data_IF_647738030025
#
_entry.id   IF_647738030025
#
_cell.length_a   1.000
_cell.length_b   1.000
_cell.length_c   1.000
_cell.angle_alpha   90.00
_cell.angle_beta   90.00
_cell.angle_gamma   90.00
#
_symmetry.space_group_name_H-M   'P 1'
#
loop_
_entity.id
_entity.type
_entity.pdbx_description
1 polymer ?
#
# COMPACT_ATOMS: atom_id res chain seq x y z
N UNK A 1 28.52 -20.29 7.32
CA UNK A 1 28.11 -19.88 8.45
C UNK A 1 27.26 -18.47 8.05
N UNK A 2 26.21 -17.51 7.84
CA UNK A 2 26.23 -16.76 7.64
C UNK A 2 25.91 -16.17 8.90
N UNK A 3 26.52 -14.62 9.41
CA UNK A 3 25.99 -13.81 10.31
C UNK A 3 24.80 -13.49 10.45
N UNK A 4 24.20 -13.81 11.71
CA UNK A 4 22.88 -13.76 12.31
C UNK A 4 22.15 -12.27 12.21
N UNK A 5 22.24 -12.00 11.24
CA UNK A 5 21.48 -10.85 10.77
C UNK A 5 19.96 -10.72 10.60
N UNK A 6 19.38 -10.38 11.47
CA UNK A 6 17.76 -10.57 12.11
C UNK A 6 17.04 -10.05 10.67
N UNK A 7 16.24 -11.04 10.44
CA UNK A 7 15.11 -10.79 9.08
C UNK A 7 14.43 -9.50 9.46
N UNK A 8 14.95 -8.92 8.31
CA UNK A 8 13.83 -7.67 8.39
C UNK A 8 12.33 -7.48 8.35
N UNK A 9 11.18 -6.53 8.98
CA UNK A 9 10.32 -7.07 9.49
C UNK A 9 8.94 -5.94 8.50
N UNK A 10 8.14 -6.33 7.77
CA UNK A 10 7.12 -5.87 7.24
C UNK A 10 5.93 -6.17 8.00
N UNK A 11 5.15 -4.84 7.63
CA UNK A 11 3.48 -4.94 7.86
C UNK A 11 2.75 -4.48 6.53
N UNK A 12 2.02 -5.13 6.52
CA UNK A 12 1.20 -5.32 4.80
C UNK A 12 0.05 -5.17 5.55
N UNK A 13 -1.04 -4.05 5.59
CA UNK A 13 -2.42 -3.75 5.75
C UNK A 13 -3.32 -4.29 4.75
N UNK A 14 -3.99 -4.76 4.91
CA UNK A 14 -5.60 -5.18 3.34
C UNK A 14 -4.65 -6.14 2.80
N UNK A 15 -3.95 -6.91 3.04
CA UNK A 15 -3.11 -7.77 1.98
C UNK A 15 -3.91 -9.20 2.31
N UNK A 16 -5.34 -9.69 2.13
CA UNK A 16 -5.81 -10.66 1.94
C UNK A 16 -6.15 -11.22 -0.07
N UNK A 17 -6.09 -10.11 -0.46
CA UNK A 17 -5.88 -10.01 -2.01
C UNK A 17 -5.33 -9.02 -2.68
N UNK A 18 -5.61 -9.08 -4.18
CA UNK A 18 -5.07 -7.53 -4.77
C UNK A 18 -4.08 -7.23 -4.68
N UNK A 19 -3.63 -5.70 -4.57
CA UNK A 19 -2.53 -5.01 -4.45
C UNK A 19 -1.50 -5.36 -3.10
N UNK A 20 -2.69 -5.32 -2.39
CA UNK A 20 -1.81 -5.94 -0.81
C UNK A 20 -1.27 -7.47 -0.81
N UNK A 21 -1.67 -8.11 -1.47
CA UNK A 21 -1.48 -9.39 -1.55
C UNK A 21 -0.22 -9.57 -1.93
N UNK A 22 -0.30 -8.78 -3.61
CA UNK A 22 1.31 -8.50 -4.47
C UNK A 22 2.18 -7.88 -3.49
N UNK A 23 2.05 -7.22 -2.72
CA UNK A 23 2.74 -6.28 -1.98
C UNK A 23 3.77 -7.35 -1.34
N UNK A 24 2.83 -7.86 0.05
CA UNK A 24 3.12 -8.55 0.68
C UNK A 24 3.73 -10.03 0.02
N UNK A 25 3.38 -10.65 -1.02
CA UNK A 25 4.35 -11.49 -1.63
C UNK A 25 6.04 -11.29 -2.42
N UNK A 26 5.55 -9.71 -2.98
CA UNK A 26 7.03 -9.12 -3.14
C UNK A 26 7.98 -8.93 -2.07
N UNK A 27 7.78 -8.69 -0.98
CA UNK A 27 8.20 -8.26 0.40
C UNK A 27 8.71 -9.82 1.16
N UNK A 28 8.24 -10.58 0.94
CA UNK A 28 8.53 -11.86 0.66
C UNK A 28 9.69 -12.45 0.27
N UNK A 29 9.62 -12.42 -1.15
CA UNK A 29 10.55 -12.73 -1.80
C UNK A 29 11.88 -12.09 -1.79
N UNK A 30 11.89 -10.62 -1.60
CA UNK A 30 13.02 -10.23 -0.75
C UNK A 30 13.69 -10.69 0.74
N UNK A 31 13.07 -11.63 1.64
CA UNK A 31 13.29 -12.51 2.61
C UNK A 31 12.88 -11.25 4.05
N UNK A 32 11.62 -10.86 3.72
CA UNK A 32 11.14 -10.25 4.80
C UNK A 32 10.49 -11.25 5.48
N UNK A 33 9.86 -10.81 7.06
CA UNK A 33 9.09 -11.51 7.69
C UNK A 33 7.73 -10.41 7.70
N UNK A 34 6.85 -10.99 6.90
CA UNK A 34 5.79 -9.83 6.87
C UNK A 34 4.45 -10.48 7.29
N UNK A 35 4.09 -9.55 8.60
CA UNK A 35 2.64 -8.95 9.01
C UNK A 35 1.83 -9.16 8.18
N UNK A 36 0.61 -9.75 7.38
CA UNK A 36 -0.06 -10.03 6.34
C UNK A 36 -1.46 -9.41 7.43
N UNK A 37 -2.42 -8.50 7.11
CA UNK A 37 -3.44 -7.99 7.71
C UNK A 37 -4.47 -8.11 6.95
N UNK A 38 -5.79 -8.44 7.77
CA UNK A 38 -7.21 -8.19 6.91
C UNK A 38 -8.20 -9.25 7.63
N UNK A 39 -9.46 -8.84 7.36
CA UNK A 39 -10.78 -9.61 7.69
C UNK A 39 -10.92 -10.97 7.56
N UNK A 40 -10.54 -11.56 6.36
CA UNK A 40 -11.35 -12.26 5.19
C UNK A 40 -9.65 -13.69 5.97
N UNK A 41 -10.22 -14.25 6.66
CA UNK A 41 -9.48 -15.77 7.23
C UNK A 41 -10.20 -16.89 6.37
N UNK A 42 -11.22 -16.95 5.71
CA UNK A 42 -11.66 -18.10 5.10
C UNK A 42 -12.14 -17.96 3.83
N UNK A 43 -11.95 -19.07 2.95
CA UNK A 43 -12.69 -18.71 1.48
C UNK A 43 -14.37 -18.52 1.34
N UNK A 44 -15.07 -17.63 0.61
CA UNK A 44 -16.13 -17.05 0.92
C UNK A 44 -16.41 -16.42 1.75
N UNK A 45 -15.68 -15.90 2.29
CA UNK A 45 -15.94 -14.71 3.51
C UNK A 45 -16.13 -13.04 2.24
N UNK A 46 -15.71 -13.41 1.06
CA UNK A 46 -15.82 -12.61 0.07
C UNK A 46 -15.97 -12.98 -1.48
N UNK A 47 -16.68 -12.26 -2.21
CA UNK A 47 -16.97 -12.52 -3.52
C UNK A 47 -15.72 -12.23 -4.38
N UNK A 48 -14.12 -11.86 -3.83
CA UNK A 48 -13.48 -11.33 -4.54
C UNK A 48 -12.25 -12.64 -4.10
N UNK A 49 -12.74 -14.01 -3.14
CA UNK A 49 -11.76 -14.62 -3.21
C UNK A 49 -10.70 -13.83 -2.22
N UNK A 50 -9.67 -14.82 -1.86
CA UNK A 50 -8.32 -14.55 -1.47
C UNK A 50 -8.75 -14.25 0.29
N UNK A 51 -7.61 -15.15 0.99
CA UNK A 51 -7.45 -15.38 2.32
C UNK A 51 -6.28 -14.33 3.08
N UNK A 52 -5.79 -14.15 4.23
CA UNK A 52 -5.07 -13.57 5.18
C UNK A 52 -3.37 -14.82 5.30
N UNK A 53 -4.22 -16.10 4.97
CA UNK A 53 -3.66 -17.76 5.42
C UNK A 53 -3.17 -18.08 4.10
N UNK A 54 -3.57 -17.63 3.44
CA UNK A 54 -3.40 -18.15 1.90
C UNK A 54 -2.55 -16.88 1.17
N UNK A 55 -2.18 -15.79 2.09
CA UNK A 55 -1.31 -14.93 1.25
C UNK A 55 0.16 -14.91 2.05
N UNK A 56 -0.18 -15.98 3.30
CA UNK A 56 1.27 -15.91 4.61
C UNK A 56 1.69 -17.04 3.89
N UNK A 57 0.86 -17.96 3.23
CA UNK A 57 1.25 -19.01 2.82
C UNK A 57 2.57 -18.77 1.18
N UNK A 58 1.69 -17.79 0.64
CA UNK A 58 2.22 -18.01 -0.36
C UNK A 58 3.91 -16.62 -0.28
N UNK A 59 4.03 -15.86 0.80
CA UNK A 59 4.80 -15.11 1.25
C UNK A 59 6.27 -16.31 1.39
N UNK A 60 5.47 -16.99 2.32
CA UNK A 60 6.54 -18.31 2.46
C UNK A 60 6.83 -19.12 1.51
N UNK A 61 6.03 -19.48 0.70
CA UNK A 61 6.50 -20.07 -0.73
C UNK A 61 7.15 -19.24 -1.67
N UNK A 62 7.49 -17.68 -1.50
CA UNK A 62 8.63 -17.10 -2.71
C UNK A 62 10.04 -16.84 -1.27
N UNK A 63 9.66 -17.30 -0.20
CA UNK A 63 10.59 -16.94 0.68
C UNK A 63 11.33 -15.97 1.57
N UNK A 64 9.88 -15.84 2.06
CA UNK A 64 9.83 -14.73 3.10
C UNK A 64 9.15 -15.66 4.27
N UNK A 65 9.01 -15.09 5.65
CA UNK A 65 8.13 -15.57 6.38
C UNK A 65 6.84 -14.58 6.69
N UNK A 66 6.10 -15.49 6.15
CA UNK A 66 4.48 -14.72 5.98
C UNK A 66 3.64 -15.03 7.28
N UNK A 67 3.50 -14.14 8.10
CA UNK A 67 2.41 -14.34 9.23
C UNK A 67 0.80 -13.84 9.08
N UNK A 68 0.00 -14.18 8.98
CA UNK A 68 -0.89 -13.78 9.11
C UNK A 68 -1.91 -13.22 10.02
N UNK A 69 -2.35 -12.11 10.37
CA UNK A 69 -3.05 -11.50 11.71
C UNK A 69 -4.42 -10.76 10.99
N UNK A 70 -5.60 -11.70 12.05
CA UNK A 70 -6.89 -10.59 11.80
C UNK A 70 -6.98 -9.55 12.21
N UNK A 71 -7.22 -8.45 11.24
CA UNK A 71 -7.46 -7.04 12.25
C UNK A 71 -8.71 -6.33 10.79
N UNK A 72 -9.51 -6.07 11.72
CA UNK A 72 -10.65 -4.97 11.13
C UNK A 72 -9.81 -3.34 11.58
N UNK A 73 -9.46 -3.17 10.41
CA UNK A 73 -8.53 -1.71 10.75
C UNK A 73 -9.47 -0.88 10.58
N UNK A 74 -10.81 -0.94 11.16
CA UNK A 74 -11.75 0.16 11.82
C UNK A 74 -11.67 0.22 13.27
N UNK A 75 -10.84 -0.78 13.73
CA UNK A 75 -11.01 -0.89 15.18
C UNK A 75 -9.38 -0.93 15.99
N UNK A 76 -9.57 0.97 16.28
CA UNK A 76 -8.08 0.53 16.65
C UNK A 76 -7.46 0.10 18.03
N UNK A 77 -8.39 -0.77 18.59
CA UNK A 77 -7.88 -1.66 19.68
C UNK A 77 -6.70 -2.76 19.32
N UNK A 78 -7.71 -3.04 17.87
CA UNK A 78 -6.92 -4.44 16.96
C UNK A 78 -5.96 -4.32 16.22
N UNK A 79 -5.82 -2.89 15.53
CA UNK A 79 -4.94 -2.17 15.57
C UNK A 79 -3.51 -1.99 16.45
N UNK A 80 -3.76 -1.45 17.94
CA UNK A 80 -2.92 -1.01 18.70
C UNK A 80 -2.12 -3.12 18.47
N UNK A 81 -3.20 -4.07 19.13
CA UNK A 81 -2.69 -5.38 19.86
C UNK A 81 -1.59 -5.45 18.42
N UNK A 82 -1.86 -5.54 16.88
CA UNK A 82 -0.85 -5.97 16.06
C UNK A 82 0.38 -5.51 16.30
N UNK A 83 0.33 -3.95 16.71
CA UNK A 83 1.64 -3.43 16.65
C UNK A 83 2.46 -3.65 17.96
N UNK A 84 2.05 -4.56 18.99
CA UNK A 84 2.51 -4.84 20.17
C UNK A 84 2.91 -6.39 19.94
N UNK A 85 2.02 -7.07 19.24
CA UNK A 85 2.90 -8.24 18.89
C UNK A 85 3.73 -8.73 18.24
N UNK A 86 3.56 -7.40 17.25
CA UNK A 86 5.04 -7.10 16.05
C UNK A 86 6.27 -6.87 17.29
N UNK A 87 5.93 -5.76 18.12
CA UNK A 87 7.29 -5.78 19.01
C UNK A 87 7.71 -6.68 19.68
N UNK A 88 6.68 -7.74 20.48
CA UNK A 88 7.00 -8.62 21.21
C UNK A 88 7.64 -10.01 20.25
N UNK A 89 7.31 -10.25 19.57
CA UNK A 89 8.00 -11.24 18.34
C UNK A 89 9.29 -10.94 17.91
N UNK A 90 9.14 -9.94 17.32
CA UNK A 90 10.18 -9.50 16.44
C UNK A 90 11.31 -8.26 17.21
N UNK A 91 10.98 -7.28 18.33
CA UNK A 91 11.36 -6.30 18.01
C UNK A 91 11.84 -5.43 17.17
N UNK A 92 11.34 -4.94 16.17
CA UNK A 92 11.78 -4.05 14.98
C UNK A 92 10.45 -4.04 13.91
N UNK A 93 10.44 -3.32 13.37
CA UNK A 93 9.79 -2.63 12.23
C UNK A 93 10.37 -2.41 11.15
N UNK A 94 11.11 -2.96 9.70
CA UNK A 94 11.48 -1.57 9.09
C UNK A 94 10.37 -1.38 7.62
N UNK A 95 9.30 -1.96 7.05
CA UNK A 95 8.44 -1.59 6.46
C UNK A 95 7.17 -1.25 6.84
N UNK A 96 6.13 -0.36 6.99
CA UNK A 96 4.96 -0.29 7.48
C UNK A 96 3.90 0.23 5.64
N UNK A 97 3.03 -0.55 5.47
CA UNK A 97 2.62 -0.49 4.02
C UNK A 97 1.22 -0.19 4.27
N UNK A 98 0.47 1.04 4.45
CA UNK A 98 -0.80 1.35 4.40
C UNK A 98 -1.67 1.45 3.20
N UNK A 99 -2.19 0.39 3.19
CA UNK A 99 -2.86 -0.52 1.90
C UNK A 99 -4.32 -0.88 1.72
N UNK A 100 -4.66 -1.07 3.21
CA UNK A 100 -5.99 -1.45 3.29
C UNK A 100 -6.72 0.11 3.14
N UNK A 101 -8.16 -0.54 2.43
CA UNK A 101 -8.99 0.49 2.00
C UNK A 101 -10.42 -0.56 1.37
N UNK A 102 -11.20 0.29 1.38
CA UNK A 102 -12.55 -0.39 1.50
C UNK A 102 -13.67 0.84 0.04
N UNK A 103 -13.26 -0.14 -1.09
CA UNK A 103 -13.92 0.39 -1.81
C UNK A 103 -14.85 -0.24 -2.45
N UNK A 104 -16.44 0.02 -1.74
CA UNK A 104 -17.41 -0.15 -2.49
C UNK A 104 -18.02 -0.23 -4.23
N UNK A 105 -18.27 -1.50 -4.96
CA UNK A 105 -19.00 -1.02 -5.96
C UNK A 105 -19.70 -0.04 -6.46
N UNK A 106 -20.88 0.80 -5.30
CA UNK A 106 -21.35 1.40 -5.69
C UNK A 106 -20.91 2.86 -5.40
N UNK A 107 -19.82 3.11 -5.52
CA UNK A 107 -18.54 4.17 -5.69
C UNK A 107 -18.16 4.47 -6.82
N UNK A 108 -18.35 3.24 -7.98
CA UNK A 108 -18.08 3.33 -8.96
C UNK A 108 -19.29 3.58 -10.08
N UNK A 109 -20.46 3.72 -9.62
CA UNK A 109 -21.84 4.30 -10.25
C UNK A 109 -21.10 5.42 -11.23
N UNK A 110 -22.09 6.01 -12.40
CA UNK A 110 -21.50 7.27 -12.68
C UNK A 110 -23.24 8.61 -11.80
N UNK A 111 -23.49 7.73 -11.34
CA UNK A 111 -24.36 8.60 -9.93
C UNK A 111 -23.65 9.78 -9.56
N UNK A 112 -24.45 10.66 -9.41
CA UNK A 112 -23.42 11.92 -8.36
C UNK A 112 -23.69 11.36 -7.09
N UNK A 113 -22.56 12.13 -6.46
CA UNK A 113 -22.20 11.54 -4.96
C UNK A 113 -23.48 11.47 -3.61
N UNK A 114 -23.79 12.99 -4.25
CA UNK A 114 -25.30 12.81 -2.75
C UNK A 114 -26.28 11.49 -3.23
N UNK A 115 -26.81 10.84 -4.76
CA UNK A 115 -27.18 9.75 -5.17
C UNK A 115 -26.77 8.67 -4.85
N UNK A 116 -25.27 8.73 -3.93
CA UNK A 116 -24.67 7.01 -3.94
C UNK A 116 -24.93 6.79 -2.48
N UNK A 117 -24.92 5.95 -1.76
CA UNK A 117 -24.98 5.13 -0.61
C UNK A 117 -24.00 6.09 0.28
N UNK A 118 -24.39 6.86 1.18
CA UNK A 118 -23.55 7.59 2.08
C UNK A 118 -22.69 6.89 2.73
N UNK A 119 -23.10 5.26 3.14
CA UNK A 119 -22.21 4.28 4.31
C UNK A 119 -20.64 3.57 3.17
N UNK A 120 -20.98 4.22 1.76
CA UNK A 120 -19.92 3.58 1.05
C UNK A 120 -18.69 4.37 1.09
N UNK A 121 -19.09 5.82 0.71
CA UNK A 121 -18.34 6.95 1.00
C UNK A 121 -17.41 6.70 2.95
N UNK A 122 -18.13 6.70 3.61
CA UNK A 122 -17.76 6.87 5.15
C UNK A 122 -16.60 5.40 5.29
N UNK A 123 -17.24 4.76 4.64
CA UNK A 123 -16.21 3.00 4.79
C UNK A 123 -15.02 3.44 4.57
N UNK A 124 -15.05 4.14 2.41
CA UNK A 124 -14.00 4.11 2.51
C UNK A 124 -13.08 5.42 3.33
N UNK A 125 -13.14 6.60 3.79
CA UNK A 125 -12.76 7.00 4.41
C UNK A 125 -11.96 6.50 6.02
N UNK A 126 -12.64 6.07 6.32
CA UNK A 126 -12.54 4.99 7.80
C UNK A 126 -11.62 3.79 7.95
N UNK A 127 -11.74 3.57 6.59
CA UNK A 127 -10.61 2.10 6.27
C UNK A 127 -9.54 2.37 5.45
N UNK A 128 -9.83 3.42 4.40
CA UNK A 128 -9.22 3.93 3.14
C UNK A 128 -8.02 4.82 4.01
N UNK A 129 -8.23 6.10 5.04
CA UNK A 129 -7.74 7.06 5.01
C UNK A 129 -7.85 7.57 6.64
N UNK A 130 -8.58 6.91 7.34
CA UNK A 130 -8.71 7.03 9.37
C UNK A 130 -6.84 6.10 9.38
N UNK A 131 -7.48 4.74 8.90
CA UNK A 131 -7.16 3.70 9.30
C UNK A 131 -5.40 3.93 9.21
N UNK A 132 -4.96 4.71 8.14
CA UNK A 132 -3.67 4.37 7.88
C UNK A 132 -3.07 5.40 8.81
N UNK A 133 -3.64 6.47 9.12
CA UNK A 133 -2.97 7.36 10.16
C UNK A 133 -3.37 6.18 11.56
N UNK A 134 -3.82 5.85 12.12
CA UNK A 134 -4.35 5.05 13.24
C UNK A 134 -3.16 3.91 13.15
N UNK A 135 -2.51 3.17 11.93
CA UNK A 135 -1.92 2.20 11.67
C UNK A 135 -0.05 3.03 11.68
N UNK A 136 -0.52 3.79 11.38
CA UNK A 136 0.96 4.78 10.89
C UNK A 136 1.23 5.38 12.68
N UNK A 137 0.45 5.66 13.12
CA UNK A 137 0.86 5.95 14.96
C UNK A 137 1.06 5.22 15.78
N UNK A 138 0.54 3.77 15.50
CA UNK A 138 1.24 2.91 16.75
C UNK A 138 2.16 2.02 16.14
N UNK A 139 2.52 2.38 14.61
CA UNK A 139 3.82 1.20 14.30
C UNK A 139 5.08 2.55 14.25
N UNK A 140 4.92 3.93 14.59
CA UNK A 140 5.89 5.09 14.88
C UNK A 140 6.62 4.44 15.93
N UNK A 141 6.86 4.17 17.10
CA UNK A 141 7.50 3.75 18.37
C UNK A 141 8.73 2.78 17.50
N UNK A 142 8.45 1.65 16.68
CA UNK A 142 8.93 0.60 16.59
C UNK A 142 9.53 0.75 15.11
N UNK A 143 9.80 2.09 14.36
CA UNK A 143 10.30 2.36 12.96
C UNK A 143 10.65 3.05 13.25
N UNK A 144 10.80 4.17 14.34
CA UNK A 144 12.09 4.84 15.12
C UNK A 144 13.10 4.26 16.06
N UNK A 145 12.65 3.45 16.86
CA UNK A 145 13.32 2.22 17.13
C UNK A 145 14.34 1.56 16.32
N UNK A 146 13.69 1.32 15.19
CA UNK A 146 14.59 0.74 14.17
C UNK A 146 16.00 1.49 13.53
N UNK A 147 15.52 2.55 13.74
CA UNK A 147 16.48 4.05 13.48
C UNK A 147 16.55 4.14 10.96
N UNK A 148 15.76 3.39 10.89
CA UNK A 148 15.51 3.27 9.34
C UNK A 148 14.30 2.81 9.07
N UNK A 149 13.15 3.06 9.39
CA UNK A 149 11.96 2.70 8.72
C UNK A 149 11.75 3.49 7.72
N UNK A 150 10.53 2.49 6.51
CA UNK A 150 9.66 2.93 5.60
C UNK A 150 7.97 2.96 5.98
N UNK A 151 7.51 4.20 6.02
CA UNK A 151 6.15 4.24 6.05
C UNK A 151 6.29 4.38 4.51
N UNK A 152 4.77 3.46 3.83
CA UNK A 152 4.40 3.69 2.35
C UNK A 152 2.71 3.83 2.26
N UNK A 153 1.93 4.11 1.65
CA UNK A 153 1.04 5.21 1.55
C UNK A 153 0.45 4.52 -0.11
N UNK A 154 -0.19 3.34 -0.40
CA UNK A 154 -0.69 3.08 -1.55
C UNK A 154 -2.04 3.68 -2.23
N UNK A 155 -1.32 4.75 -2.72
CA UNK A 155 -1.86 5.81 -3.61
C UNK A 155 -2.53 5.69 -5.05
N UNK A 156 -3.34 7.13 -5.83
CA UNK A 156 -3.82 6.62 -7.09
C UNK A 156 -3.47 8.32 -7.47
N UNK A 157 -3.84 8.69 -9.10
CA UNK A 157 -3.87 9.75 -9.47
C UNK A 157 -5.39 10.44 -9.03
N UNK A 158 -6.15 9.51 -8.71
CA UNK A 158 -7.47 9.97 -8.08
C UNK A 158 -7.51 11.33 -7.11
N UNK A 159 -5.89 11.86 -6.60
CA UNK A 159 -5.54 12.27 -5.39
C UNK A 159 -5.76 13.90 -6.36
N UNK A 160 -5.75 14.28 -7.49
CA UNK A 160 -5.67 15.52 -8.20
C UNK A 160 -6.48 15.19 -9.42
N UNK A 161 -7.31 14.30 -9.38
CA UNK A 161 -8.51 14.54 -10.40
C UNK A 161 -9.30 13.82 -10.33
N UNK A 162 -10.95 14.09 -10.63
CA UNK A 162 -11.97 13.65 -10.19
C UNK A 162 -12.21 11.52 -10.46
N UNK A 163 -11.92 10.77 -9.62
CA UNK A 163 -12.38 9.71 -10.08
C UNK A 163 -13.70 9.20 -8.80
N UNK A 164 -14.13 8.43 -9.02
CA UNK A 164 -15.42 7.58 -8.23
C UNK A 164 -15.75 8.89 -6.94
N UNK A 165 -15.71 9.61 -7.26
CA UNK A 165 -16.37 11.31 -6.38
C UNK A 165 -15.43 11.44 -5.06
N UNK A 166 -16.30 13.07 -4.48
CA UNK A 166 -15.34 13.11 -3.47
C UNK A 166 -14.81 12.66 -2.39
N UNK A 167 -14.78 11.31 -2.04
CA UNK A 167 -15.01 10.50 -0.80
C UNK A 167 -13.38 10.22 -1.57
N UNK A 168 -13.35 9.49 -2.48
CA UNK A 168 -11.79 8.58 -3.19
C UNK A 168 -10.77 9.81 -3.44
N UNK A 169 -11.02 10.88 -3.89
CA UNK A 169 -10.48 12.06 -4.00
C UNK A 169 -9.72 12.40 -3.11
N UNK A 170 -10.64 12.61 -1.74
CA UNK A 170 -10.27 13.58 -0.26
C UNK A 170 -9.51 11.90 0.32
N UNK A 171 -9.49 10.76 -0.06
CA UNK A 171 -8.85 9.43 0.57
C UNK A 171 -7.05 9.52 -0.01
N UNK A 172 -7.44 9.70 -1.33
CA UNK A 172 -6.22 9.62 -2.11
C UNK A 172 -5.01 10.72 -2.05
N UNK A 173 -6.12 12.14 -1.70
CA UNK A 173 -5.23 12.80 -1.58
C UNK A 173 -4.72 13.28 -0.08
N UNK A 174 -5.54 12.75 1.30
CA UNK A 174 -5.65 12.52 1.93
C UNK A 174 -4.05 11.57 2.62
N UNK A 175 -3.99 10.64 1.82
CA UNK A 175 -2.82 9.87 1.85
C UNK A 175 -1.62 10.08 1.79
N UNK A 176 -1.45 10.81 0.24
CA UNK A 176 -0.16 12.00 0.19
C UNK A 176 0.49 12.76 0.14
N UNK A 177 -1.13 13.65 1.67
CA UNK A 177 -0.67 14.43 2.89
C UNK A 177 -0.39 13.79 3.66
N UNK A 178 -0.54 12.75 4.47
CA UNK A 178 0.13 11.96 5.64
C UNK A 178 1.72 11.89 5.25
N UNK A 179 1.76 10.88 3.88
CA UNK A 179 3.05 11.14 3.70
C UNK A 179 3.95 12.11 3.79
N UNK A 180 3.68 13.58 3.62
CA UNK A 180 4.39 14.74 3.73
C UNK A 180 4.10 15.56 4.99
N UNK A 181 3.40 14.84 5.59
CA UNK A 181 3.43 15.79 6.97
C UNK A 181 4.45 14.89 7.88
N UNK A 182 3.79 13.10 7.61
CA UNK A 182 4.97 12.85 8.67
C UNK A 182 6.07 12.57 8.61
N UNK A 183 6.94 13.10 7.15
CA UNK A 183 8.47 12.49 7.06
C UNK A 183 8.67 14.21 7.65
N UNK A 184 8.29 15.17 7.77
CA UNK A 184 8.40 16.14 8.70
C UNK A 184 8.69 15.97 9.83
N UNK A 185 8.19 14.90 10.33
CA UNK A 185 8.14 14.58 12.54
C UNK A 185 9.10 13.32 12.29
N UNK A 186 9.28 12.60 11.28
CA UNK A 186 9.97 11.17 11.14
C UNK A 186 11.19 11.50 10.78
N UNK A 187 11.38 12.61 10.02
CA UNK A 187 12.87 12.88 9.87
C UNK A 187 14.48 12.93 10.70
N UNK A 188 14.28 13.51 11.69
CA UNK A 188 15.19 13.27 12.78
C UNK A 188 15.54 12.00 13.26
N UNK A 189 14.51 11.12 12.95
CA UNK A 189 14.43 9.35 13.52
C UNK A 189 15.13 8.74 12.29
N UNK A 190 15.79 9.33 11.06
CA UNK A 190 15.74 8.55 10.40
C UNK A 190 14.68 7.85 9.29
N UNK A 191 13.45 7.83 9.99
CA UNK A 191 12.21 7.07 9.09
C UNK A 191 12.02 8.19 7.94
N UNK A 192 11.98 7.05 6.69
CA UNK A 192 10.96 7.71 5.50
C UNK A 192 9.91 7.83 5.40
N UNK A 193 8.76 9.07 4.85
CA UNK A 193 7.27 8.28 4.65
C UNK A 193 7.27 8.99 3.17
N UNK A 194 6.62 7.50 2.55
CA UNK A 194 6.12 8.60 1.15
C UNK A 194 4.75 7.41 0.62
N UNK A 195 4.33 8.15 -0.46
CA UNK A 195 2.97 7.84 -1.38
C UNK A 195 3.36 7.42 -2.29
N UNK A 196 2.69 6.09 -2.97
CA UNK A 196 2.82 5.55 -3.85
C UNK A 196 1.80 6.28 -5.04
N UNK A 197 1.98 6.38 -6.13
CA UNK A 197 0.70 6.18 -6.83
C UNK A 197 0.72 4.99 -7.75
N UNK A 198 0.13 4.00 -7.95
CA UNK A 198 -0.06 2.77 -8.05
C UNK A 198 -1.39 3.36 -9.81
N UNK A 199 -0.47 1.80 -11.03
CA UNK A 199 -1.12 1.95 -12.38
C UNK A 199 -1.95 1.35 -12.03
N UNK A 200 -2.76 0.90 -13.51
CA UNK A 200 -3.79 -0.03 -13.48
C UNK A 200 -3.16 -1.24 -12.89
N UNK A 201 -3.79 -2.02 -11.69
CA UNK A 201 -3.44 -2.96 -11.20
C UNK A 201 -3.76 -4.33 -11.42
N UNK A 202 -3.49 -5.27 -12.15
CA UNK A 202 -4.15 -6.44 -12.10
C UNK A 202 -4.43 -7.27 -11.14
N UNK A 203 -5.45 -6.53 -10.22
CA UNK A 203 -6.34 -7.40 -9.34
C UNK A 203 -7.46 -8.12 -9.82
N UNK A 204 -7.72 -9.26 -8.76
CA UNK A 204 -8.78 -10.58 -9.33
C UNK A 204 -9.98 -9.36 -9.90
N UNK A 205 -10.45 -7.95 -8.94
CA UNK A 205 -11.39 -7.11 -9.67
C UNK A 205 -11.28 -6.71 -11.28
N UNK A 206 -9.94 -6.44 -11.63
CA UNK A 206 -9.51 -5.71 -12.55
C UNK A 206 -9.59 -6.90 -13.70
N UNK A 207 -9.10 -8.28 -13.49
CA UNK A 207 -9.37 -9.22 -14.29
C UNK A 207 -11.04 -9.05 -14.76
N UNK A 208 -11.44 -9.50 -13.73
CA UNK A 208 -13.09 -9.70 -13.89
C UNK A 208 -13.36 -8.45 -14.72
N UNK A 209 -13.26 -7.13 -14.66
CA UNK A 209 -13.81 -6.00 -15.68
C UNK A 209 -12.77 -6.17 -17.12
N UNK A 210 -11.59 -6.73 -17.34
CA UNK A 210 -11.31 -6.95 -18.43
C UNK A 210 -11.94 -8.04 -18.99
N UNK A 211 -12.29 -9.40 -18.56
CA UNK A 211 -12.95 -10.39 -18.82
C UNK A 211 -14.65 -10.10 -19.17
N UNK A 212 -15.14 -9.20 -18.97
CA UNK A 212 -16.73 -8.66 -18.97
C UNK A 212 -16.50 -8.28 -20.59
N UNK A 213 -15.38 -7.77 -21.50
CA UNK A 213 -15.83 -7.47 -22.56
C UNK A 213 -14.57 -7.04 -23.58
N UNK A 214 -14.09 -7.34 -24.53
CA UNK A 214 -13.88 -7.10 -25.25
C UNK A 214 -12.58 -5.80 -25.29
N UNK A 215 -13.94 -4.96 -25.81
CA UNK A 215 -13.55 -3.66 -25.29
C UNK A 215 -12.52 -3.01 -24.55
N UNK A 216 -12.47 -3.82 -23.30
CA UNK A 216 -11.67 -3.49 -22.00
C UNK A 216 -10.19 -4.35 -21.73
N UNK A 217 -9.55 -5.12 -22.90
CA UNK A 217 -8.50 -6.06 -23.35
C UNK A 217 -7.28 -4.69 -22.91
N UNK A 218 -7.81 -3.81 -23.34
CA UNK A 218 -6.29 -2.79 -23.44
C UNK A 218 -6.05 -2.49 -22.03
N UNK A 219 -6.79 -3.19 -20.67
CA UNK A 219 -6.22 -2.37 -19.64
C UNK A 219 -5.13 -3.39 -19.25
N UNK A 220 -5.14 -4.91 -19.77
CA UNK A 220 -3.96 -5.75 -19.67
C UNK A 220 -2.69 -5.35 -20.01
N UNK A 221 -2.72 -4.33 -21.30
CA UNK A 221 -1.25 -3.76 -21.98
C UNK A 221 -0.92 -2.96 -21.06
N UNK A 222 -2.07 -2.01 -20.19
CA UNK A 222 -1.22 -1.01 -19.27
C UNK A 222 -1.01 -1.19 -17.98
N UNK A 223 -1.63 -2.59 -17.53
CA UNK A 223 -1.34 -3.07 -16.25
C UNK A 223 -0.32 -3.27 -15.64
N UNK A 224 0.13 -3.22 -14.01
CA UNK A 224 0.83 -3.69 -13.98
C UNK A 224 0.43 -5.05 -12.96
N UNK A 225 1.49 -5.89 -12.53
CA UNK A 225 1.31 -6.98 -11.74
C UNK A 225 0.80 -6.42 -10.36
N UNK A 226 -0.05 -7.32 -9.34
CA UNK A 226 0.24 -6.68 -7.74
C UNK A 226 1.17 -7.00 -7.33
N UNK A 227 2.05 -7.66 -7.59
CA UNK A 227 3.84 -8.00 -6.86
C UNK A 227 4.87 -6.36 -7.56
N UNK A 228 4.61 -6.00 -8.67
CA UNK A 228 5.00 -4.72 -9.46
C UNK A 228 5.49 -3.72 -8.34
N UNK A 229 4.36 -2.57 -7.21
CA UNK A 229 4.84 -1.98 -6.24
C UNK A 229 5.47 -2.99 -5.70
N UNK A 230 5.14 -3.74 -5.19
CA UNK A 230 5.84 -4.45 -3.45
C UNK A 230 7.49 -4.56 -4.00
N UNK A 231 7.98 -5.12 -5.32
CA UNK A 231 9.12 -4.77 -5.87
C UNK A 231 10.32 -3.68 -5.30
N UNK A 232 8.83 -2.29 -5.90
CA UNK A 232 9.46 -1.18 -5.57
C UNK A 232 10.00 -0.66 -4.29
N UNK A 233 8.76 -1.13 -3.59
CA UNK A 233 8.97 -0.89 -1.77
C UNK A 233 9.89 -1.42 -1.33
N UNK A 234 10.41 -2.66 -1.63
CA UNK A 234 12.04 -3.76 -1.61
C UNK A 234 13.12 -2.62 -1.86
N UNK A 235 13.25 -2.37 -3.33
CA UNK A 235 14.41 -1.29 -3.64
C UNK A 235 14.40 -0.14 -2.74
N UNK A 236 13.06 1.12 -2.68
CA UNK A 236 13.02 2.10 -1.83
C UNK A 236 13.50 1.45 -0.44
N UNK A 237 12.89 0.38 0.11
CA UNK A 237 13.69 0.50 1.84
C UNK A 237 15.25 -0.43 1.72
N UNK A 238 16.02 -0.56 0.52
CA UNK A 238 17.52 -0.77 0.28
C UNK A 238 17.93 -0.15 -0.14
N UNK A 239 17.74 1.56 -0.40
CA UNK A 239 18.58 2.31 -0.92
C UNK A 239 18.71 3.21 0.36
N UNK A 240 20.04 3.52 -0.01
CA UNK A 240 20.72 4.19 1.37
C UNK A 240 20.80 5.72 1.26
N UNK A 241 20.06 6.05 0.38
CA UNK A 241 19.62 7.93 0.04
C UNK A 241 18.31 7.75 0.48
N UNK A 242 17.73 6.48 0.46
CA UNK A 242 15.79 6.52 0.41
C UNK A 242 15.30 8.30 1.08
N UNK A 243 16.10 8.80 2.68
CA UNK A 243 15.35 9.91 2.85
C UNK A 243 15.32 10.98 1.92
N UNK A 244 16.19 11.19 1.07
CA UNK A 244 16.05 12.00 0.05
C UNK A 244 14.38 12.23 -0.73
N UNK A 245 13.78 11.43 -0.93
CA UNK A 245 12.27 11.16 -0.85
C UNK A 245 11.87 11.07 -0.20
N UNK A 246 11.70 11.34 1.05
CA UNK A 246 10.75 11.05 2.22
C UNK A 246 9.89 12.62 2.09
N UNK A 247 8.72 12.55 2.18
CA UNK A 247 7.25 13.20 1.94
C UNK A 247 6.99 13.73 0.73
N UNK A 248 7.19 12.66 -0.31
CA UNK A 248 7.23 13.04 -1.86
C UNK A 248 5.98 11.73 -2.55
N UNK A 249 5.16 12.40 -2.99
CA UNK A 249 4.15 11.21 -3.59
C UNK A 249 5.11 10.76 -4.97
N UNK A 250 5.62 9.67 -4.85
CA UNK A 250 5.97 8.64 -5.67
C UNK A 250 5.13 8.14 -6.98
N UNK A 251 5.57 7.92 -8.61
CA UNK A 251 4.79 7.07 -9.14
C UNK A 251 5.44 6.04 -9.44
N UNK A 252 4.63 4.88 -9.15
CA UNK A 252 5.48 3.52 -9.36
C UNK A 252 6.07 3.23 -10.28
N UNK A 253 5.74 3.61 -11.42
CA UNK A 253 6.29 2.71 -12.75
C UNK A 253 7.78 3.54 -12.91
N UNK A 254 7.64 4.89 -12.44
CA UNK A 254 8.74 5.99 -12.49
C UNK A 254 9.70 5.35 -11.53
N UNK A 255 9.52 5.10 -10.69
CA UNK A 255 10.31 4.65 -9.26
C UNK A 255 10.83 3.42 -9.96
N UNK A 256 10.07 2.53 -10.63
CA UNK A 256 10.63 1.07 -11.11
C UNK A 256 11.91 1.42 -11.60
N UNK A 257 11.35 2.05 -13.01
CA UNK A 257 12.43 3.12 -13.77
C UNK A 257 14.09 3.39 -13.27
N UNK A 258 13.81 3.69 -12.13
CA UNK A 258 14.91 4.30 -11.39
C UNK A 258 15.88 3.57 -10.86
N UNK A 259 15.02 2.24 -10.60
CA UNK A 259 15.72 1.28 -9.88
C UNK A 259 15.83 -0.02 -10.76
N UNK A 260 15.73 -0.10 -11.50
CA UNK A 260 15.86 -1.14 -12.81
C UNK A 260 15.11 -1.98 -12.68
N UNK A 261 13.50 -1.91 -12.16
CA UNK A 261 12.57 -2.70 -12.09
C UNK A 261 12.01 -3.18 -13.07
N UNK A 262 11.83 -4.03 -13.83
CA UNK A 262 10.63 -4.48 -14.54
C UNK A 262 9.40 -5.24 -13.71
N UNK A 263 8.43 -5.22 -14.82
CA UNK A 263 6.99 -6.01 -13.78
C UNK A 263 7.29 -7.43 -15.30
N UNK A 264 6.05 -8.46 -14.85
CA UNK A 264 6.74 -9.54 -15.32
C UNK A 264 6.83 -9.58 -17.02
N UNK A 265 7.55 -10.42 -17.68
CA UNK A 265 7.72 -10.83 -19.17
C UNK A 265 8.94 -9.73 -19.18
N UNK A 266 9.33 -8.78 -18.20
CA UNK A 266 10.81 -7.48 -18.48
C UNK A 266 9.64 -6.64 -19.12
N UNK A 267 8.35 -6.50 -18.93
CA UNK A 267 7.21 -4.76 -19.25
C UNK A 267 7.94 -4.09 -18.49
N UNK A 268 7.54 -2.78 -18.93
CA UNK A 268 7.87 -1.59 -18.12
C UNK A 268 6.48 -1.16 -17.85
N UNK A 269 5.48 -1.27 -16.76
CA UNK A 269 4.15 -0.60 -16.82
C UNK A 269 4.60 1.28 -17.24
N UNK A 270 3.39 1.75 -18.20
CA UNK A 270 3.20 3.10 -18.36
C UNK A 270 3.08 3.97 -17.38
N UNK A 271 3.97 5.55 -16.78
CA UNK A 271 3.58 6.06 -15.96
C UNK A 271 1.92 6.71 -16.22
N UNK A 272 1.46 6.81 -15.06
CA UNK A 272 0.20 7.32 -14.92
C UNK A 272 0.58 8.59 -15.24
N UNK A 273 1.27 9.54 -15.51
CA UNK A 273 1.46 11.10 -15.54
C UNK A 273 1.45 11.03 -17.00
N UNK A 274 1.99 10.14 -17.35
CA UNK A 274 2.00 9.80 -19.08
C UNK A 274 0.77 9.77 -19.67
N UNK A 275 -0.12 8.58 -19.08
CA UNK A 275 -1.63 8.52 -19.59
C UNK A 275 -2.24 9.12 -19.03
N UNK A 276 -2.48 9.78 -18.09
CA UNK A 276 -3.79 10.78 -17.60
C UNK A 276 -3.23 12.45 -17.77
N UNK A 277 -2.15 12.20 -18.02
CA UNK A 277 -1.29 13.77 -18.11
C UNK A 277 -1.84 14.77 -16.56
N UNK A 278 -1.32 14.26 -15.70
CA UNK A 278 -1.27 14.77 -14.25
C UNK A 278 0.12 14.03 -13.92
N UNK A 279 -0.12 15.09 -12.43
CA UNK A 279 0.74 15.04 -11.77
C UNK A 279 0.94 15.12 -10.59
N UNK A 280 1.51 14.52 -9.22
CA UNK A 280 0.98 14.51 -7.44
C UNK A 280 1.37 15.92 -7.39
N UNK A 281 0.74 16.46 -6.46
CA UNK A 281 0.69 17.61 -5.47
C UNK A 281 2.00 17.59 -5.20
N UNK A 282 2.47 19.28 -5.14
CA UNK A 282 3.56 19.53 -4.00
C UNK A 282 3.40 19.96 -3.01
N UNK A 283 3.74 19.35 -1.71
CA UNK A 283 3.48 19.92 -0.26
C UNK A 283 5.22 20.62 0.35
N UNK A 284 4.65 21.57 1.06
CA UNK A 284 6.06 22.32 1.66
C UNK A 284 6.11 21.56 2.40
N UNK A 285 7.31 21.90 3.51
CA UNK A 285 7.54 21.12 4.25
C UNK A 285 7.04 21.67 5.73
N UNK A 286 7.58 22.24 6.78
CA UNK A 286 7.52 23.02 7.89
C UNK A 286 7.59 24.65 7.83
N UNK A 287 6.56 25.67 7.55
CA UNK A 287 6.35 26.76 7.78
C UNK A 287 7.17 26.92 9.06
N UNK A 288 8.60 27.61 8.92
CA UNK A 288 9.32 28.27 9.89
C UNK A 288 8.59 29.45 10.58
N UNK A 289 8.16 29.37 11.97
CA UNK A 289 8.35 30.56 12.29
C UNK A 289 8.56 31.61 12.63
#
# INVERSE_FOLDING_TARGET
MTDGQQARVAVVTGGSRGVGRGIAIALGSHGYTVYVTGRTRTTGESPWGGTIGDTAAAITAAGGKGVPVRVDHRNDEEVAALFARVRDEEGRLDILVNNAALIHDELQSPLPFWDKPLAASVDLLDVGLRSGLVASYYAAPLLVETGRGLVVFTSAPGAVHYQYGPAYGAHKAGLDKFAADMAVDFRPFGVTAVSIWLGVVLTERVKQIIDSGPELGYLDDIAETPEFTGHVIAALAADPDVLAVSGRTLIGAEAARQYGISDRDGRHPPSVRELMSVQPATYHGRIRR
#
